data_IF_062248389955
#
_entry.id   IF_062248389955
#
_cell.length_a   1.000
_cell.length_b   1.000
_cell.length_c   1.000
_cell.angle_alpha   90.00
_cell.angle_beta   90.00
_cell.angle_gamma   90.00
#
_symmetry.space_group_name_H-M   'P 1'
#
loop_
_entity.id
_entity.type
_entity.pdbx_description
1 polymer ?
#
# COMPACT_ATOMS: atom_id res chain seq x y z
N UNK A 1 -0.71 37.05 -16.47
CA UNK A 1 0.67 37.67 -16.86
C UNK A 1 1.07 37.65 -18.68
N UNK A 2 1.56 38.28 -19.30
CA UNK A 2 1.62 37.82 -20.28
C UNK A 2 2.54 36.91 -20.90
N UNK A 3 1.96 36.05 -22.04
CA UNK A 3 2.82 34.82 -22.43
C UNK A 3 3.82 35.26 -23.03
N UNK A 4 5.23 34.69 -23.03
CA UNK A 4 6.66 35.52 -23.24
C UNK A 4 6.72 34.15 -24.56
N UNK A 5 7.36 34.82 -26.00
CA UNK A 5 7.13 33.74 -26.66
C UNK A 5 7.74 32.27 -26.77
N UNK A 6 8.76 32.44 -25.85
CA UNK A 6 10.08 31.43 -25.18
C UNK A 6 9.07 30.64 -24.49
N UNK A 7 7.62 30.74 -24.23
CA UNK A 7 7.08 29.71 -23.14
C UNK A 7 6.53 28.37 -24.10
N UNK A 8 6.59 27.24 -23.32
CA UNK A 8 5.98 26.24 -23.99
C UNK A 8 5.37 25.62 -22.73
N UNK A 9 4.28 25.34 -23.09
CA UNK A 9 3.12 24.18 -21.97
C UNK A 9 3.60 22.71 -22.58
N UNK A 10 4.16 21.97 -21.53
CA UNK A 10 4.08 20.61 -21.46
C UNK A 10 3.42 19.63 -20.08
N UNK A 11 3.11 18.55 -20.48
CA UNK A 11 2.46 17.47 -19.29
C UNK A 11 3.70 16.29 -18.44
N UNK A 12 3.75 16.76 -17.46
CA UNK A 12 4.62 15.90 -17.12
C UNK A 12 3.72 14.21 -17.03
N UNK A 13 4.85 13.14 -17.70
CA UNK A 13 4.84 12.18 -17.94
C UNK A 13 4.62 11.69 -16.49
N UNK A 14 4.64 12.36 -15.36
CA UNK A 14 5.35 11.08 -14.22
C UNK A 14 4.10 11.96 -12.92
N UNK A 15 3.20 12.69 -13.10
CA UNK A 15 2.26 13.64 -12.34
C UNK A 15 0.95 13.81 -13.25
N UNK A 16 1.46 14.08 -14.70
CA UNK A 16 0.27 14.78 -15.63
C UNK A 16 -0.10 16.11 -14.78
N UNK A 17 0.96 17.05 -14.35
CA UNK A 17 1.17 18.68 -14.28
C UNK A 17 1.21 19.03 -15.88
N UNK A 18 0.49 20.47 -15.25
CA UNK A 18 1.06 21.13 -16.39
C UNK A 18 2.11 21.81 -16.15
N UNK A 19 3.49 21.90 -17.05
CA UNK A 19 4.44 22.69 -16.90
C UNK A 19 4.62 23.70 -18.34
N UNK A 20 4.93 24.54 -17.59
CA UNK A 20 5.28 25.97 -18.82
C UNK A 20 6.98 26.04 -18.50
N UNK A 21 7.74 25.63 -19.91
CA UNK A 21 9.07 25.07 -20.13
C UNK A 21 9.58 26.93 -20.73
N UNK A 22 10.36 28.10 -20.45
CA UNK A 22 10.81 28.72 -21.03
C UNK A 22 12.24 28.43 -21.66
N UNK A 23 12.33 28.39 -23.33
CA UNK A 23 13.31 27.71 -24.43
C UNK A 23 14.35 28.72 -23.95
N UNK A 24 14.47 29.89 -23.19
CA UNK A 24 15.43 30.57 -23.50
C UNK A 24 16.16 30.73 -22.51
N UNK A 25 15.56 29.95 -20.96
CA UNK A 25 16.39 30.15 -19.69
C UNK A 25 16.59 28.46 -19.61
N UNK A 26 15.92 27.29 -20.42
CA UNK A 26 16.36 26.43 -20.41
C UNK A 26 15.40 25.64 -18.77
N UNK A 27 14.63 26.13 -18.58
CA UNK A 27 13.88 25.06 -17.16
C UNK A 27 12.47 25.76 -16.95
N UNK A 28 11.67 25.20 -16.39
CA UNK A 28 10.08 25.28 -16.30
C UNK A 28 9.77 26.72 -15.00
N UNK A 29 9.54 27.13 -15.37
CA UNK A 29 9.06 28.72 -14.60
C UNK A 29 7.53 28.68 -14.02
N UNK A 30 6.82 26.90 -14.57
CA UNK A 30 5.83 27.25 -13.65
C UNK A 30 4.94 25.72 -13.54
N UNK A 31 4.77 24.98 -12.31
CA UNK A 31 4.18 24.00 -12.17
C UNK A 31 2.66 23.96 -12.00
N UNK A 32 1.68 23.40 -12.71
CA UNK A 32 0.27 23.40 -12.13
C UNK A 32 -0.34 22.19 -11.97
N UNK A 33 -0.59 21.66 -11.11
CA UNK A 33 -1.04 20.40 -10.77
C UNK A 33 -2.28 19.84 -11.31
N UNK A 34 -2.60 18.61 -11.58
CA UNK A 34 -4.37 18.20 -12.56
C UNK A 34 -4.94 18.46 -11.08
N UNK A 35 -6.21 19.12 -11.66
CA UNK A 35 -7.35 19.11 -10.57
C UNK A 35 -7.54 18.25 -10.00
N UNK A 36 -7.59 17.49 -9.06
CA UNK A 36 -7.89 16.58 -7.86
C UNK A 36 -9.50 16.28 -7.91
N UNK A 37 -10.60 15.80 -8.41
CA UNK A 37 -11.77 16.35 -7.94
C UNK A 37 -12.24 15.89 -5.82
N UNK A 38 -11.27 15.37 -5.74
CA UNK A 38 -11.42 14.76 -3.99
C UNK A 38 -10.33 15.41 -3.27
N UNK A 39 -10.28 16.63 -3.45
CA UNK A 39 -9.79 17.54 -2.31
C UNK A 39 -10.10 17.75 -1.51
N UNK A 40 -10.44 17.27 0.27
CA UNK A 40 -10.33 17.24 1.45
C UNK A 40 -10.67 18.90 1.58
N UNK A 41 -12.29 19.34 1.82
CA UNK A 41 -12.40 20.67 2.74
C UNK A 41 -11.64 20.92 3.90
N UNK A 42 -11.24 21.73 4.29
CA UNK A 42 -10.32 22.09 5.66
C UNK A 42 -11.47 22.19 6.70
N UNK A 43 -12.25 22.82 6.19
CA UNK A 43 -13.96 21.87 7.22
C UNK A 43 -14.17 20.47 7.78
N UNK A 44 -13.93 19.71 6.96
CA UNK A 44 -14.08 18.33 7.07
C UNK A 44 -12.77 17.75 7.82
N UNK A 45 -11.67 18.55 8.11
CA UNK A 45 -10.16 17.91 8.53
C UNK A 45 -10.17 17.39 9.39
N UNK A 46 -11.45 17.78 10.87
CA UNK A 46 -11.38 16.98 11.99
C UNK A 46 -12.07 16.00 12.13
N UNK A 47 -13.14 15.50 10.91
CA UNK A 47 -13.90 14.63 10.89
C UNK A 47 -12.76 13.33 10.07
N UNK A 48 -12.02 13.62 9.15
CA UNK A 48 -11.23 12.55 8.12
C UNK A 48 -10.49 12.64 9.42
N UNK A 49 -9.46 13.04 10.21
CA UNK A 49 -8.47 13.03 11.38
C UNK A 49 -9.13 11.67 12.34
N UNK A 50 -10.45 11.84 12.61
CA UNK A 50 -11.08 11.19 13.92
C UNK A 50 -11.41 9.67 12.92
N UNK A 51 -12.18 9.56 11.74
CA UNK A 51 -12.55 8.58 10.92
C UNK A 51 -10.87 7.57 10.97
N UNK A 52 -9.80 8.55 10.31
CA UNK A 52 -8.55 7.39 10.05
C UNK A 52 -7.82 7.20 11.60
N UNK A 53 -8.03 8.02 12.68
CA UNK A 53 -7.51 7.32 14.21
C UNK A 53 -8.70 6.36 14.42
N UNK A 54 -9.90 6.13 14.08
CA UNK A 54 -10.64 4.77 14.22
C UNK A 54 -10.70 3.57 13.30
N UNK A 55 -9.86 4.15 12.17
CA UNK A 55 -9.72 2.99 11.24
C UNK A 55 -8.09 2.52 11.67
N UNK A 56 -7.85 3.11 12.39
CA UNK A 56 -6.34 2.74 12.62
C UNK A 56 -6.72 1.65 13.84
N UNK A 57 -7.55 1.89 14.96
CA UNK A 57 -7.81 1.66 16.15
C UNK A 57 -8.65 0.16 15.79
N UNK A 58 -9.24 -0.04 14.67
CA UNK A 58 -10.05 -1.39 14.23
C UNK A 58 -9.13 -2.13 13.96
N UNK A 59 -8.22 -1.24 12.80
CA UNK A 59 -6.83 -2.44 12.58
C UNK A 59 -6.07 -2.97 13.49
N UNK A 60 -6.01 -2.38 14.27
CA UNK A 60 -4.92 -2.95 15.52
C UNK A 60 -5.79 -3.83 16.63
N UNK A 61 -6.72 -3.73 16.81
CA UNK A 61 -7.68 -4.73 17.63
C UNK A 61 -7.82 -5.57 16.68
N UNK A 62 -8.00 -5.98 15.33
CA UNK A 62 -7.65 -7.09 14.96
C UNK A 62 -6.62 -7.83 14.95
N UNK A 63 -5.76 -6.78 14.89
CA UNK A 63 -4.40 -7.80 14.80
C UNK A 63 -3.86 -8.37 16.13
N UNK A 64 -4.69 -7.66 17.35
CA UNK A 64 -4.17 -7.85 18.34
C UNK A 64 -5.28 -8.96 18.99
N UNK A 65 -6.53 -9.22 18.73
CA UNK A 65 -7.62 -10.57 18.70
C UNK A 65 -6.95 -11.66 17.52
N UNK A 66 -6.31 -11.46 16.81
CA UNK A 66 -5.56 -12.57 15.79
C UNK A 66 -4.30 -13.39 16.57
N UNK A 67 -3.61 -12.12 17.03
CA UNK A 67 -2.31 -12.88 17.85
C UNK A 67 -2.94 -13.62 18.86
N UNK A 68 -3.75 -12.95 19.92
CA UNK A 68 -4.51 -14.07 21.24
C UNK A 68 -4.85 -15.21 20.64
N UNK A 69 -5.17 -15.46 19.48
CA UNK A 69 -5.88 -16.94 19.20
C UNK A 69 -4.59 -17.51 18.28
N UNK A 70 -4.03 -17.09 17.71
CA UNK A 70 -2.88 -18.02 17.37
C UNK A 70 -2.26 -18.42 17.98
N UNK A 71 -1.92 -19.01 19.28
CA UNK A 71 -1.21 -20.01 20.00
C UNK A 71 -2.31 -21.04 19.96
N UNK A 72 -3.08 -21.03 20.08
CA UNK A 72 -3.97 -22.03 20.44
C UNK A 72 -4.34 -22.48 19.26
N UNK A 73 -4.66 -21.76 17.98
CA UNK A 73 -4.77 -21.90 16.31
C UNK A 73 -3.78 -23.09 15.98
N UNK A 74 -2.61 -22.88 16.20
CA UNK A 74 -0.94 -23.46 16.42
C UNK A 74 -0.75 -24.87 16.74
N UNK A 75 -1.04 -24.49 18.28
CA UNK A 75 -1.01 -25.85 19.15
C UNK A 75 -2.38 -26.73 18.48
N UNK A 76 -3.76 -26.57 17.76
CA UNK A 76 -4.67 -27.68 17.30
C UNK A 76 -4.14 -28.08 15.88
N UNK A 77 -3.56 -27.64 15.34
CA UNK A 77 -2.75 -27.89 13.47
C UNK A 77 -1.79 -28.77 14.28
N UNK A 78 -0.69 -28.83 15.26
CA UNK A 78 0.33 -29.56 15.41
C UNK A 78 -0.18 -30.43 16.20
N UNK A 79 -1.63 -30.75 16.99
CA UNK A 79 -1.78 -31.96 17.53
C UNK A 79 -2.80 -32.91 16.43
N UNK A 80 -3.13 -32.00 15.07
CA UNK A 80 -4.05 -32.66 14.02
C UNK A 80 -2.97 -33.78 12.98
N UNK A 81 -1.55 -33.00 12.84
CA UNK A 81 -0.48 -33.13 12.14
C UNK A 81 0.25 -34.15 13.39
N UNK A 82 -0.15 -34.29 14.06
CA UNK A 82 1.05 -35.46 15.55
C UNK A 82 -0.06 -36.40 15.42
N UNK A 83 -1.01 -36.54 15.18
CA UNK A 83 -2.40 -37.69 14.85
C UNK A 83 -2.32 -38.35 13.68
N UNK A 84 -2.14 -37.24 12.26
CA UNK A 84 -2.17 -38.02 10.90
C UNK A 84 -0.47 -38.81 10.99
N UNK A 85 0.79 -37.94 11.49
CA UNK A 85 1.90 -38.62 11.34
C UNK A 85 2.00 -39.76 11.94
N UNK A 86 0.80 -40.30 13.15
CA UNK A 86 0.97 -41.68 13.85
C UNK A 86 -0.18 -42.74 13.22
N UNK A 87 -1.02 -42.31 12.03
CA UNK A 87 -2.04 -42.95 11.60
C UNK A 87 -1.04 -43.76 9.84
N UNK A 88 -0.38 -42.39 8.92
CA UNK A 88 0.16 -42.53 8.16
C UNK A 88 1.31 -43.46 8.05
N UNK A 89 1.78 -44.56 7.58
CA UNK A 89 2.76 -45.18 7.31
C UNK A 89 4.24 -44.81 7.13
N UNK A 90 5.22 -45.13 7.57
CA UNK A 90 6.88 -44.52 7.98
C UNK A 90 7.05 -44.48 6.35
N UNK A 91 6.88 -43.75 5.53
CA UNK A 91 7.53 -43.68 4.34
C UNK A 91 8.92 -42.49 4.57
N UNK A 92 9.59 -42.58 3.68
CA UNK A 92 10.90 -41.84 3.62
C UNK A 92 10.30 -40.81 2.49
N UNK A 93 10.34 -39.43 3.15
CA UNK A 93 9.72 -38.47 2.86
C UNK A 93 10.26 -37.56 1.37
N UNK A 94 10.13 -37.57 0.35
CA UNK A 94 10.79 -37.10 -0.75
C UNK A 94 11.63 -36.04 -0.60
N UNK A 95 12.94 -36.06 -0.53
CA UNK A 95 13.59 -34.72 -0.61
C UNK A 95 14.16 -34.51 -1.81
N UNK A 96 14.40 -33.49 -1.74
CA UNK A 96 14.64 -32.76 -3.23
C UNK A 96 15.92 -33.16 -3.89
N UNK A 97 16.77 -33.85 -3.50
CA UNK A 97 18.39 -34.49 -4.02
C UNK A 97 17.20 -35.73 -4.49
N UNK A 98 15.88 -36.39 -4.10
CA UNK A 98 15.53 -37.77 -4.59
C UNK A 98 14.78 -37.52 -5.94
N UNK A 99 14.44 -36.01 -6.61
CA UNK A 99 13.98 -35.39 -7.84
C UNK A 99 14.86 -35.52 -9.00
N UNK A 100 16.18 -35.93 -9.00
CA UNK A 100 16.76 -35.99 -10.44
C UNK A 100 16.48 -36.88 -11.15
#
# INVERSE_FOLDING_TARGET
MPKLHSEVELTCPCCQATLVFDANLGRIVAHKEPERGNKPELGEAQRILAEEAARREAMFNQSVDAEKTRGDALSRRFDEALRQAREEPITRPTRDFDLD
#
